data_IF_795315098330
#
_entry.id   IF_795315098330
#
_cell.length_a   1.000
_cell.length_b   1.000
_cell.length_c   1.000
_cell.angle_alpha   90.00
_cell.angle_beta   90.00
_cell.angle_gamma   90.00
#
_symmetry.space_group_name_H-M   'P 1'
#
loop_
_entity.id
_entity.type
_entity.pdbx_description
1 polymer ?
#
# COMPACT_ATOMS: atom_id res chain seq x y z
N UNK A 1 -0.85 5.00 -27.47
CA UNK A 1 -0.42 5.18 -26.22
C UNK A 1 0.19 6.43 -25.98
N UNK A 2 -0.78 7.14 -25.14
CA UNK A 2 -0.34 8.81 -24.81
C UNK A 2 0.71 9.20 -23.39
N UNK A 3 1.31 10.27 -23.45
CA UNK A 3 2.33 10.49 -22.55
C UNK A 3 1.59 10.41 -21.08
N UNK A 4 0.37 10.90 -21.23
CA UNK A 4 -0.27 10.88 -19.75
C UNK A 4 -0.41 9.58 -18.78
N UNK A 5 -0.89 8.03 -19.75
CA UNK A 5 -0.95 7.02 -19.36
C UNK A 5 0.44 6.47 -18.62
N UNK A 6 1.80 6.50 -18.63
CA UNK A 6 2.42 6.46 -18.21
C UNK A 6 2.92 6.89 -17.25
N UNK A 7 2.22 8.54 -17.02
CA UNK A 7 2.33 9.28 -15.89
C UNK A 7 1.48 8.43 -14.73
N UNK A 8 0.49 8.17 -14.95
CA UNK A 8 -1.01 7.50 -13.79
C UNK A 8 0.24 6.33 -13.55
N UNK A 9 0.07 5.04 -14.64
CA UNK A 9 1.14 3.98 -13.98
C UNK A 9 2.20 4.02 -12.97
N UNK A 10 3.46 5.04 -13.75
CA UNK A 10 4.26 5.18 -12.38
C UNK A 10 3.83 5.61 -11.33
N UNK A 11 2.91 6.98 -11.31
CA UNK A 11 2.38 6.76 -9.50
C UNK A 11 1.69 5.63 -8.95
N UNK A 12 0.99 4.97 -9.44
CA UNK A 12 0.23 3.92 -9.16
C UNK A 12 1.00 3.10 -8.72
N UNK A 13 2.20 3.11 -9.20
CA UNK A 13 3.65 2.04 -8.64
C UNK A 13 4.58 2.71 -7.34
N UNK A 14 4.68 3.96 -7.61
CA UNK A 14 5.31 4.76 -6.59
C UNK A 14 4.24 4.96 -5.17
N UNK A 15 3.29 5.01 -5.28
CA UNK A 15 2.83 4.96 -3.98
C UNK A 15 2.93 4.10 -3.18
N UNK A 16 2.49 2.83 -3.63
CA UNK A 16 2.49 1.43 -2.98
C UNK A 16 4.12 1.30 -2.53
N UNK A 17 5.25 1.31 -3.52
CA UNK A 17 6.67 1.99 -3.11
C UNK A 17 7.01 2.47 -2.16
N UNK A 18 6.85 3.52 -2.01
CA UNK A 18 6.54 4.51 -1.22
C UNK A 18 6.32 4.09 0.82
N UNK A 19 4.86 3.27 0.24
CA UNK A 19 4.17 2.73 1.33
C UNK A 19 5.06 1.67 2.71
N UNK A 20 5.63 1.01 1.09
CA UNK A 20 6.97 -0.13 1.80
C UNK A 20 7.83 0.32 2.20
N UNK A 21 7.94 1.63 2.05
CA UNK A 21 9.52 1.92 2.17
C UNK A 21 9.47 2.73 3.30
N UNK A 22 8.15 3.26 3.83
CA UNK A 22 7.80 3.90 5.35
C UNK A 22 7.69 3.34 6.21
N UNK A 23 7.11 2.12 5.35
CA UNK A 23 6.88 0.89 6.80
C UNK A 23 8.38 -0.13 7.59
N UNK A 24 9.26 -0.10 6.00
CA UNK A 24 10.42 -0.74 6.85
C UNK A 24 11.37 0.03 7.45
N UNK A 25 10.86 1.77 7.09
CA UNK A 25 11.82 2.99 7.87
C UNK A 25 11.24 2.97 8.89
N UNK A 26 9.69 2.67 9.16
CA UNK A 26 9.47 2.79 11.09
C UNK A 26 9.72 1.36 11.93
N UNK A 27 10.13 0.46 10.75
CA UNK A 27 10.52 -0.89 11.92
C UNK A 27 11.96 -0.51 12.26
N UNK A 28 12.48 -0.10 11.16
CA UNK A 28 13.56 0.55 11.55
C UNK A 28 14.28 1.46 12.97
N UNK A 29 13.20 2.32 12.64
CA UNK A 29 13.14 3.60 13.88
C UNK A 29 12.35 2.89 15.04
N UNK A 30 11.86 1.57 15.39
CA UNK A 30 11.15 1.20 16.93
C UNK A 30 12.58 0.41 16.94
N UNK A 31 13.31 -0.29 16.28
CA UNK A 31 14.65 -1.04 16.65
C UNK A 31 15.97 -0.49 16.88
N UNK A 32 16.14 1.01 16.63
CA UNK A 32 16.73 2.35 17.00
C UNK A 32 16.34 2.13 18.05
N UNK A 33 15.04 2.87 18.87
CA UNK A 33 14.52 3.17 19.68
C UNK A 33 14.78 2.32 20.69
N UNK A 34 14.56 0.70 20.68
CA UNK A 34 14.44 -0.21 21.70
C UNK A 34 16.49 -0.17 22.06
N UNK A 35 17.10 -0.51 20.97
CA UNK A 35 18.61 -0.24 21.10
C UNK A 35 18.84 0.37 22.20
N UNK A 36 18.53 1.82 21.95
CA UNK A 36 18.83 2.87 22.91
C UNK A 36 18.52 2.64 24.13
N UNK A 37 16.84 2.34 24.88
CA UNK A 37 16.69 1.84 25.75
C UNK A 37 17.39 0.82 26.55
N UNK A 38 17.66 -0.29 25.92
CA UNK A 38 18.23 -1.32 26.32
C UNK A 38 19.88 -1.34 26.42
N UNK A 39 20.08 0.23 26.65
CA UNK A 39 21.51 0.03 26.44
C UNK A 39 21.58 1.67 28.18
N UNK A 40 20.02 2.01 28.35
CA UNK A 40 20.03 2.80 29.43
C UNK A 40 19.68 2.47 30.69
N UNK A 41 20.60 2.08 31.60
CA UNK A 41 20.65 1.57 32.99
C UNK A 41 18.77 2.39 33.98
N UNK A 42 18.91 3.86 33.35
CA UNK A 42 18.08 4.28 34.51
C UNK A 42 16.65 4.81 33.82
N UNK A 43 15.52 4.46 34.21
CA UNK A 43 14.41 4.50 33.68
C UNK A 43 14.13 6.13 33.25
N UNK A 44 14.59 7.33 33.81
CA UNK A 44 14.13 8.08 33.31
C UNK A 44 14.77 8.59 32.05
N UNK A 45 15.81 8.32 31.67
CA UNK A 45 16.54 8.14 30.15
C UNK A 45 15.91 7.43 29.32
N UNK A 46 15.51 6.38 29.55
CA UNK A 46 14.41 5.20 28.73
C UNK A 46 13.09 6.44 28.12
N UNK A 47 12.22 7.02 28.71
CA UNK A 47 11.01 7.68 28.25
C UNK A 47 12.06 8.56 26.87
N UNK A 48 12.04 9.50 26.46
CA UNK A 48 12.65 9.90 25.52
C UNK A 48 13.09 9.20 24.69
N UNK A 49 13.35 7.71 24.65
CA UNK A 49 13.84 7.13 23.67
C UNK A 49 12.35 5.78 22.73
N UNK A 50 11.95 5.77 23.87
CA UNK A 50 10.47 5.50 23.46
C UNK A 50 9.80 6.26 22.80
N UNK A 51 9.41 7.64 23.20
CA UNK A 51 8.82 9.02 23.09
C UNK A 51 9.14 9.11 21.47
N UNK A 52 10.23 9.34 21.12
CA UNK A 52 11.57 9.14 19.90
C UNK A 52 11.22 8.18 18.86
N UNK A 53 11.66 7.16 19.82
CA UNK A 53 11.64 6.49 18.66
C UNK A 53 10.57 5.07 18.41
N UNK A 54 10.05 5.15 19.42
CA UNK A 54 8.83 4.33 19.63
C UNK A 54 7.76 4.75 18.49
N UNK A 55 6.95 5.97 19.67
CA UNK A 55 5.58 6.72 18.69
C UNK A 55 6.02 7.30 17.98
N UNK A 56 7.25 7.38 17.05
CA UNK A 56 7.47 8.12 15.71
C UNK A 56 7.06 6.62 15.03
N UNK A 57 8.19 5.96 15.18
CA UNK A 57 8.15 4.29 14.46
C UNK A 57 6.58 3.92 14.16
N UNK A 58 5.97 3.79 15.19
CA UNK A 58 4.60 3.26 15.49
C UNK A 58 3.61 4.54 14.06
N UNK A 59 4.10 5.65 14.35
CA UNK A 59 3.66 6.46 13.49
C UNK A 59 4.04 6.24 11.71
N UNK A 60 5.11 5.93 11.32
CA UNK A 60 5.49 5.55 9.83
C UNK A 60 4.93 4.48 9.64
N UNK A 61 4.78 3.66 10.79
CA UNK A 61 4.18 2.27 10.49
C UNK A 61 3.03 2.52 9.87
N UNK A 62 2.03 2.79 10.89
CA UNK A 62 0.91 3.53 10.12
C UNK A 62 0.30 4.42 9.15
N UNK A 63 1.34 5.27 8.98
CA UNK A 63 1.02 5.80 7.82
C UNK A 63 1.53 5.01 6.65
N UNK A 64 2.44 4.44 6.67
CA UNK A 64 2.78 3.80 5.51
C UNK A 64 2.41 2.90 5.19
N UNK A 65 2.06 2.01 5.93
CA UNK A 65 0.88 1.31 5.99
C UNK A 65 -0.46 1.41 5.20
N UNK A 66 -1.18 2.62 5.42
CA UNK A 66 -2.45 3.51 5.05
C UNK A 66 -2.02 3.53 3.66
N UNK A 67 -0.79 4.35 3.30
CA UNK A 67 -0.76 4.61 1.77
C UNK A 67 -0.57 3.66 1.21
N UNK A 68 0.05 2.51 1.76
CA UNK A 68 0.26 1.11 0.89
C UNK A 68 -1.06 0.37 0.57
N UNK A 69 -2.15 0.29 2.08
CA UNK A 69 -3.24 -0.07 1.77
C UNK A 69 -4.28 0.59 0.49
N UNK A 70 -4.00 1.62 0.55
CA UNK A 70 -4.94 2.58 -0.63
C UNK A 70 -4.40 2.71 -2.18
N UNK A 71 -2.82 2.50 -2.19
CA UNK A 71 -2.33 2.12 -3.31
C UNK A 71 -2.86 0.55 -3.96
N UNK A 72 -2.91 -0.34 -2.82
CA UNK A 72 -3.60 -1.40 -3.06
C UNK A 72 -5.20 -2.15 -3.72
N UNK A 73 -5.86 -1.17 -2.65
CA UNK A 73 -7.63 -0.88 -2.75
C UNK A 73 -7.89 -0.38 -4.16
N UNK A 74 -6.92 0.68 -4.86
CA UNK A 74 -6.69 1.24 -6.16
C UNK A 74 -6.80 -0.01 -7.18
N UNK A 75 -5.74 -0.50 -6.77
CA UNK A 75 -5.49 -1.62 -7.58
C UNK A 75 -6.52 -2.87 -7.71
N UNK A 76 -6.68 -3.27 -6.51
CA UNK A 76 -7.69 -4.45 -6.40
C UNK A 76 -9.01 -3.75 -7.22
N UNK A 77 -9.86 -2.59 -6.99
CA UNK A 77 -10.68 -2.25 -7.92
C UNK A 77 -10.88 -1.81 -9.41
N UNK A 78 -9.14 -1.47 -9.76
CA UNK A 78 -9.11 -1.58 -11.14
C UNK A 78 -9.16 -3.03 -11.82
N UNK A 79 -8.54 -3.97 -11.55
CA UNK A 79 -8.95 -5.56 -11.02
C UNK A 79 -10.34 -6.01 -11.61
N UNK A 80 -10.76 -5.59 -10.47
CA UNK A 80 -12.48 -5.79 -10.00
C UNK A 80 -13.44 -5.72 -11.66
N UNK A 81 -12.54 -4.01 -12.08
CA UNK A 81 -13.82 -3.62 -13.63
C UNK A 81 -13.36 -4.18 -14.35
N UNK A 82 -12.03 -4.54 -14.74
CA UNK A 82 -11.24 -5.75 -15.78
C UNK A 82 -12.45 -6.88 -15.78
N UNK A 83 -12.31 -7.61 -14.65
CA UNK A 83 -13.26 -8.60 -14.50
C UNK A 83 -14.81 -8.96 -14.94
N UNK A 84 -15.23 -7.81 -14.72
CA UNK A 84 -17.00 -7.22 -14.88
C UNK A 84 -17.30 -7.34 -16.26
N UNK A 85 -16.29 -6.49 -16.92
CA UNK A 85 -16.29 -6.32 -18.47
C UNK A 85 -15.74 -7.52 -19.22
N UNK A 86 -15.22 -8.36 -18.84
CA UNK A 86 -15.08 -9.71 -19.42
C UNK A 86 -15.79 -10.43 -19.55
N UNK A 87 -16.99 -10.13 -18.40
CA UNK A 87 -18.17 -11.12 -18.07
C UNK A 87 -18.87 -10.83 -18.96
N UNK A 88 -19.46 -9.28 -18.99
CA UNK A 88 -20.42 -8.85 -19.47
C UNK A 88 -20.03 -8.86 -21.67
N UNK A 89 -18.93 -9.02 -21.79
CA UNK A 89 -18.51 -9.23 -23.26
C UNK A 89 -18.98 -10.38 -23.73
N UNK A 90 -18.53 -11.67 -22.64
CA UNK A 90 -18.94 -13.36 -22.56
C UNK A 90 -20.73 -13.41 -22.83
N UNK A 91 -21.41 -12.52 -22.03
CA UNK A 91 -22.66 -12.50 -22.42
C UNK A 91 -23.37 -12.40 -22.90
N UNK A 92 -22.53 -10.79 -23.74
CA UNK A 92 -23.16 -10.78 -25.48
C UNK A 92 -22.50 -11.46 -26.49
N UNK A 93 -21.22 -12.03 -26.48
CA UNK A 93 -21.32 -12.86 -27.38
C UNK A 93 -22.06 -14.16 -27.09
N UNK A 94 -22.19 -14.96 -25.98
CA UNK A 94 -22.93 -16.01 -25.76
C UNK A 94 -24.93 -15.62 -26.73
N UNK A 95 -25.00 -14.22 -25.88
CA UNK A 95 -26.94 -14.05 -26.64
C UNK A 95 -26.33 -13.60 -28.15
N UNK A 96 -25.44 -13.18 -28.83
CA UNK A 96 -25.24 -12.74 -30.17
C UNK A 96 -25.57 -14.21 -30.40
N UNK A 97 -24.87 -15.74 -30.42
CA UNK A 97 -24.50 -16.75 -30.50
C UNK A 97 -26.55 -17.81 -30.86
N UNK A 98 -26.37 -17.48 -29.33
CA UNK A 98 -28.42 -17.69 -29.22
C UNK A 98 -29.55 -16.77 -30.27
N UNK A 99 -29.19 -15.67 -30.87
CA UNK A 99 -29.69 -15.32 -31.70
C UNK A 99 -29.55 -16.25 -33.49
N UNK A 100 -28.50 -16.16 -33.35
CA UNK A 100 -27.85 -16.62 -34.59
C UNK A 100 -28.45 -18.20 -34.91
N UNK A 101 -28.71 -18.81 -33.74
CA UNK A 101 -29.45 -20.15 -33.95
C UNK A 101 -31.01 -20.52 -34.20
N UNK A 102 -31.69 -19.12 -34.57
CA UNK A 102 -33.09 -19.26 -33.99
C UNK A 102 -33.63 -18.53 -35.57
#
# INVERSE_FOLDING_TARGET
>A
MTIQDRRRARMRSGLGLVGTMLMTAGIAAILFAWWGVAHTGYTFEQIPYVVSGGILGVGLIGVGGFLYFGSWLTKLVEEQRQTTYAILQLLEERDRERVEQV
#
